data_IF_035203230072
#
_entry.id   IF_035203230072
#
_cell.length_a   1.000
_cell.length_b   1.000
_cell.length_c   1.000
_cell.angle_alpha   90.00
_cell.angle_beta   90.00
_cell.angle_gamma   90.00
#
_symmetry.space_group_name_H-M   'P 1'
#
loop_
_entity.id
_entity.type
_entity.pdbx_description
1 polymer ?
#
# COMPACT_ATOMS: atom_id res chain seq x y z
N UNK A 1 0.90 -8.40 -31.36
CA UNK A 1 0.04 -8.18 -30.25
C UNK A 1 0.50 -7.65 -29.01
N UNK A 2 0.11 -6.94 -27.91
CA UNK A 2 0.60 -6.39 -26.70
C UNK A 2 -0.63 -6.91 -25.97
N UNK A 3 -0.58 -7.60 -24.70
CA UNK A 3 -1.57 -7.70 -23.72
C UNK A 3 -0.96 -6.86 -22.26
N UNK A 4 -1.63 -5.88 -21.99
CA UNK A 4 -1.35 -4.75 -20.62
C UNK A 4 -2.04 -5.46 -19.65
N UNK A 5 -1.47 -5.26 -18.43
CA UNK A 5 -2.50 -5.13 -17.19
C UNK A 5 -2.60 -4.09 -16.60
N UNK A 6 -3.30 -2.95 -16.59
CA UNK A 6 -3.84 -1.84 -15.88
C UNK A 6 -3.87 -1.68 -14.49
N UNK A 7 -2.52 -2.08 -13.86
CA UNK A 7 -2.35 -2.01 -12.73
C UNK A 7 -2.53 -0.98 -11.79
N UNK A 8 -2.64 0.24 -12.05
CA UNK A 8 -3.14 1.51 -11.82
C UNK A 8 -4.96 1.63 -11.75
N UNK A 9 -4.90 1.70 -12.99
CA UNK A 9 -6.92 1.54 -12.77
C UNK A 9 -7.35 0.68 -11.90
N UNK A 10 -6.76 -0.42 -11.52
CA UNK A 10 -7.07 -1.17 -10.77
C UNK A 10 -7.20 -1.02 -9.24
N UNK A 11 -6.28 -0.34 -8.91
CA UNK A 11 -6.21 0.37 -7.40
C UNK A 11 -6.80 1.86 -7.07
N UNK A 12 -6.93 2.24 -8.30
CA UNK A 12 -8.02 3.83 -8.52
C UNK A 12 -9.79 3.43 -8.76
N UNK A 13 -9.87 1.88 -8.25
CA UNK A 13 -11.46 1.71 -9.20
C UNK A 13 -12.01 2.31 -7.58
N UNK A 14 -12.96 2.85 -7.72
CA UNK A 14 -13.96 2.97 -6.53
C UNK A 14 -15.20 1.96 -6.34
N UNK A 15 -15.27 1.48 -6.92
CA UNK A 15 -15.98 0.00 -7.13
C UNK A 15 -15.08 -0.92 -5.96
N UNK A 16 -14.34 -1.13 -6.49
CA UNK A 16 -12.98 -2.13 -5.28
C UNK A 16 -12.41 -1.20 -3.99
N UNK A 17 -11.99 -0.31 -4.56
CA UNK A 17 -11.42 0.71 -3.48
C UNK A 17 -12.33 2.14 -3.05
N UNK A 18 -13.40 1.95 -2.02
CA UNK A 18 -14.04 2.96 -1.19
C UNK A 18 -13.13 4.39 -1.53
N UNK A 19 -12.40 5.29 -1.61
CA UNK A 19 -11.94 6.75 -1.68
C UNK A 19 -10.75 5.70 -1.70
N UNK A 20 -10.26 5.61 -2.98
CA UNK A 20 -9.31 4.84 -3.43
C UNK A 20 -8.37 6.12 -3.72
N UNK A 21 -8.08 6.94 -3.60
CA UNK A 21 -7.27 8.59 -3.92
C UNK A 21 -6.65 8.63 -2.49
N UNK A 22 -7.45 7.98 -1.29
CA UNK A 22 -7.05 9.04 -0.29
C UNK A 22 -5.54 7.22 0.34
N UNK A 23 -4.83 7.73 0.89
CA UNK A 23 -4.03 7.16 1.75
C UNK A 23 -4.80 5.75 2.47
N UNK A 24 -4.57 4.48 2.28
CA UNK A 24 -5.46 3.51 2.74
C UNK A 24 -4.96 2.10 3.20
N UNK A 25 -3.57 2.18 3.26
CA UNK A 25 -3.05 1.50 3.84
C UNK A 25 -3.36 1.28 5.44
N UNK A 26 -3.55 2.06 6.10
CA UNK A 26 -3.78 1.77 8.09
C UNK A 26 -5.13 0.76 8.32
N UNK A 27 -6.12 1.34 7.04
CA UNK A 27 -7.74 0.60 6.96
C UNK A 27 -7.40 -0.63 6.54
N UNK A 28 -6.79 -0.91 5.25
CA UNK A 28 -6.41 -2.26 5.33
C UNK A 28 -6.00 -3.26 5.88
N UNK A 29 -4.42 -2.89 6.76
CA UNK A 29 -4.28 -3.39 8.31
C UNK A 29 -5.05 -3.60 9.14
N UNK A 30 -5.95 -2.73 9.47
CA UNK A 30 -6.96 -2.95 10.20
C UNK A 30 -7.92 -3.91 9.76
N UNK A 31 -8.50 -4.03 8.16
CA UNK A 31 -9.03 -4.78 7.95
C UNK A 31 -8.33 -6.28 8.14
N UNK A 32 -7.45 -6.02 7.63
CA UNK A 32 -6.38 -7.93 7.74
C UNK A 32 -6.06 -8.16 9.62
N UNK A 33 -6.40 -7.45 10.06
CA UNK A 33 -6.16 -7.91 11.56
C UNK A 33 -7.36 -8.55 12.49
N UNK A 34 -8.86 -7.73 12.05
CA UNK A 34 -10.33 -7.89 12.55
C UNK A 34 -10.97 -9.03 11.55
N UNK A 35 -10.66 -9.20 10.28
CA UNK A 35 -11.34 -10.40 9.36
C UNK A 35 -10.14 -11.76 9.42
N UNK A 36 -10.87 -12.69 8.30
CA UNK A 36 -10.60 -13.29 8.20
C UNK A 36 -8.86 -13.76 8.12
N UNK A 37 -8.14 -14.78 8.32
CA UNK A 37 -7.31 -15.46 7.86
C UNK A 37 -6.60 -15.07 6.08
N UNK A 38 -7.68 -15.11 5.15
CA UNK A 38 -7.75 -15.02 4.00
C UNK A 38 -7.77 -13.80 3.36
N UNK A 39 -8.65 -13.07 4.03
CA UNK A 39 -8.28 -11.38 4.18
C UNK A 39 -7.06 -10.36 4.56
N UNK A 40 -6.68 -11.32 5.73
CA UNK A 40 -4.90 -11.10 6.24
C UNK A 40 -3.98 -11.37 5.16
N UNK A 41 -4.21 -12.47 4.51
CA UNK A 41 -2.95 -12.58 3.65
C UNK A 41 -3.27 -11.55 2.12
N UNK A 42 -4.37 -11.42 1.69
CA UNK A 42 -5.00 -10.93 0.44
C UNK A 42 -4.43 -9.50 0.54
N UNK A 43 -4.20 -8.95 1.72
CA UNK A 43 -3.92 -7.56 2.14
C UNK A 43 -2.36 -7.23 2.31
N UNK A 44 -1.87 -8.49 2.36
CA UNK A 44 -0.09 -8.09 2.29
C UNK A 44 -0.01 -7.73 1.25
N UNK A 45 1.54 -6.85 1.81
CA UNK A 45 2.49 -5.93 0.83
C UNK A 45 2.37 -7.07 -0.66
N UNK A 46 3.44 -7.94 0.11
CA UNK A 46 3.77 -9.09 -0.86
C UNK A 46 2.81 -9.98 -1.75
N UNK A 47 1.66 -10.03 -1.30
CA UNK A 47 0.81 -10.99 -1.84
C UNK A 47 0.21 -10.70 -3.53
N UNK A 48 -0.11 -11.44 -4.46
CA UNK A 48 -0.20 -11.41 -5.75
C UNK A 48 -1.86 -11.45 -5.61
N UNK A 49 -2.60 -10.49 -6.28
CA UNK A 49 -4.27 -11.22 -6.21
C UNK A 49 -5.06 -10.17 -7.24
N UNK A 50 -5.43 -10.09 -7.80
CA UNK A 50 -6.64 -9.32 -8.59
C UNK A 50 -6.55 -8.41 -8.46
N UNK A 51 -6.36 -7.67 -7.39
CA UNK A 51 -6.64 -6.06 -6.80
C UNK A 51 -4.88 -5.92 -6.24
N UNK A 52 -3.91 -6.87 -6.73
CA UNK A 52 -2.67 -6.38 -6.07
C UNK A 52 -1.87 -7.43 -7.06
N UNK A 53 -1.75 -6.81 -8.37
CA UNK A 53 -0.56 -7.00 -9.22
C UNK A 53 0.64 -5.94 -9.30
N UNK A 54 0.81 -5.35 -8.93
CA UNK A 54 1.58 -4.12 -9.49
C UNK A 54 3.33 -4.67 -9.18
N UNK A 55 3.39 -6.28 -8.93
CA UNK A 55 4.86 -6.95 -9.20
C UNK A 55 4.79 -8.39 -9.81
N UNK A 56 3.47 -7.92 -10.63
CA UNK A 56 3.27 -9.41 -11.20
C UNK A 56 2.30 -10.19 -10.81
N UNK A 57 1.84 -11.27 -11.66
CA UNK A 57 0.42 -12.28 -11.10
C UNK A 57 1.04 -13.76 -11.54
N UNK A 58 0.66 -14.63 -10.56
CA UNK A 58 0.73 -16.43 -10.65
C UNK A 58 2.23 -16.71 -10.91
N UNK A 59 2.59 -17.06 -11.84
CA UNK A 59 4.26 -17.65 -12.18
C UNK A 59 4.84 -16.68 -12.75
N UNK A 60 4.54 -15.15 -12.83
CA UNK A 60 4.95 -14.68 -13.26
C UNK A 60 5.16 -13.36 -12.37
N UNK A 61 4.74 -13.00 -11.20
CA UNK A 61 5.17 -12.78 -9.89
C UNK A 61 6.67 -12.62 -9.74
N UNK A 62 7.18 -10.96 -9.39
CA UNK A 62 8.41 -11.14 -9.12
C UNK A 62 8.96 -12.17 -7.68
N UNK A 63 9.86 -13.03 -8.32
CA UNK A 63 10.45 -13.93 -7.23
C UNK A 63 10.91 -13.44 -5.60
N UNK A 64 11.67 -12.15 -6.56
CA UNK A 64 12.32 -11.48 -5.13
C UNK A 64 11.58 -10.48 -4.04
N UNK A 65 10.40 -10.42 -3.91
CA UNK A 65 8.72 -9.65 -3.69
C UNK A 65 8.67 -9.78 -2.21
N UNK A 66 8.83 -10.97 -1.33
CA UNK A 66 9.21 -11.03 0.13
C UNK A 66 10.41 -10.82 0.81
N UNK A 67 11.46 -10.90 -0.01
CA UNK A 67 12.84 -10.08 0.07
C UNK A 67 12.77 -8.88 -0.15
N UNK A 68 12.27 -8.15 -0.99
CA UNK A 68 12.03 -6.42 -0.93
C UNK A 68 11.21 -6.27 -0.23
N UNK A 69 10.22 -6.59 0.07
CA UNK A 69 9.53 -6.41 1.03
C UNK A 69 9.44 -6.60 2.27
N UNK A 70 10.62 -7.12 3.22
CA UNK A 70 11.17 -7.07 4.33
C UNK A 70 12.75 -6.02 3.94
N UNK A 71 13.07 -5.47 3.20
CA UNK A 71 14.38 -4.57 3.13
C UNK A 71 13.42 -3.49 3.02
N UNK A 72 12.50 -3.01 2.54
CA UNK A 72 11.74 -2.25 2.48
C UNK A 72 10.60 -1.40 3.88
N UNK A 73 10.72 -2.56 4.61
CA UNK A 73 10.11 -2.39 6.16
C UNK A 73 11.54 -2.06 7.10
N UNK A 74 12.60 -2.72 6.41
CA UNK A 74 13.97 -2.04 7.32
C UNK A 74 14.24 -1.08 7.15
N UNK A 75 14.44 -0.55 5.90
CA UNK A 75 14.41 0.82 5.56
C UNK A 75 13.68 1.64 6.31
N UNK A 76 12.49 1.59 6.43
CA UNK A 76 11.55 2.24 7.27
C UNK A 76 11.75 2.78 7.95
N UNK A 77 12.13 1.17 9.28
CA UNK A 77 12.60 1.49 10.34
C UNK A 77 13.48 2.15 10.93
N UNK A 78 14.49 2.07 9.68
CA UNK A 78 15.70 2.55 9.86
C UNK A 78 16.14 4.09 10.04
N UNK A 79 14.73 4.82 8.68
CA UNK A 79 14.72 5.89 8.48
C UNK A 79 13.76 6.67 9.79
N UNK A 80 13.10 5.80 10.14
CA UNK A 80 12.06 6.31 11.83
C UNK A 80 12.79 6.17 13.05
N UNK A 81 14.00 5.30 13.07
CA UNK A 81 14.50 5.12 13.84
C UNK A 81 15.81 6.25 14.35
N UNK A 82 16.12 6.91 13.19
CA UNK A 82 17.36 8.03 12.82
C UNK A 82 17.08 9.08 12.05
N UNK A 83 15.83 10.06 11.72
CA UNK A 83 15.62 10.86 11.34
C UNK A 83 13.84 10.93 11.44
N UNK A 84 13.98 12.64 11.75
CA UNK A 84 12.15 12.89 12.28
C UNK A 84 11.79 13.38 10.69
N UNK A 85 11.14 12.81 10.14
CA UNK A 85 9.87 12.81 8.89
C UNK A 85 9.42 14.09 8.83
N UNK A 86 9.74 15.34 8.21
CA UNK A 86 9.37 17.02 8.18
C UNK A 86 8.45 17.07 6.60
N UNK A 87 6.79 17.45 6.61
CA UNK A 87 6.48 18.14 5.66
C UNK A 87 7.39 19.39 4.89
N UNK A 88 7.78 19.17 3.78
CA UNK A 88 8.17 20.31 3.18
C UNK A 88 7.34 21.64 3.58
N UNK A 89 8.08 22.68 4.00
CA UNK A 89 7.75 24.29 4.22
C UNK A 89 6.79 23.99 2.76
N UNK A 90 5.22 25.10 3.09
CA UNK A 90 4.82 24.97 2.35
C UNK A 90 3.37 24.41 1.74
N UNK A 91 4.03 23.06 1.96
CA UNK A 91 2.81 21.66 1.31
C UNK A 91 1.75 21.65 2.89
N UNK A 92 2.33 21.88 3.93
CA UNK A 92 1.61 21.71 5.54
C UNK A 92 0.69 22.25 4.99
N UNK A 93 0.28 23.72 4.80
CA UNK A 93 -0.54 24.67 4.50
C UNK A 93 -2.08 24.25 3.89
N UNK A 94 -1.85 23.60 2.91
CA UNK A 94 -2.82 22.66 2.38
C UNK A 94 -3.39 21.27 3.42
N UNK A 95 -2.75 20.53 4.15
CA UNK A 95 -3.06 19.67 4.74
C UNK A 95 -3.52 19.98 6.29
N UNK A 96 -3.13 21.19 7.05
CA UNK A 96 -3.71 21.49 8.36
C UNK A 96 -5.24 21.61 8.46
N UNK A 97 -5.87 21.36 7.76
CA UNK A 97 -7.51 20.83 7.73
C UNK A 97 -7.84 19.75 7.98
N UNK A 98 -7.10 18.21 7.40
CA UNK A 98 -7.38 17.05 7.65
C UNK A 98 -6.60 16.58 8.98
N UNK A 99 -7.17 16.65 10.37
CA UNK A 99 -6.75 15.75 11.54
C UNK A 99 -5.98 14.79 11.61
N UNK A 100 -5.14 14.89 11.56
CA UNK A 100 -3.76 13.90 11.79
C UNK A 100 -4.14 12.80 13.24
N UNK A 101 -4.32 13.58 13.86
CA UNK A 101 -5.56 12.03 14.78
C UNK A 101 -6.55 11.24 14.05
N UNK A 102 -6.79 11.32 12.66
CA UNK A 102 -7.94 10.71 12.23
C UNK A 102 -7.48 9.13 11.16
N UNK A 103 -5.64 9.37 11.28
CA UNK A 103 -5.46 8.16 10.79
C UNK A 103 -5.65 6.83 11.62
#
# INVERSE_FOLDING_TARGET
MAIECPTYAIKYDSDRFPEAENFRFHRLCKKAMSESADVSTQNQFVNVNQNSSAIGYGHHACPGRFFAGNEIKIIVVNKLLRCEPKLVEGLAAGMATRNLRSW
#
